data_IF_435817071496
#
_entry.id   IF_435817071496
#
_cell.length_a   1.000
_cell.length_b   1.000
_cell.length_c   1.000
_cell.angle_alpha   90.00
_cell.angle_beta   90.00
_cell.angle_gamma   90.00
#
_symmetry.space_group_name_H-M   'P 1'
#
loop_
_entity.id
_entity.type
_entity.pdbx_description
1 polymer ?
#
# COMPACT_ATOMS: atom_id res chain seq x y z
N UNK A 1 -5.49 1.96 4.19
CA UNK A 1 -5.12 0.54 3.75
C UNK A 1 -6.45 0.65 2.61
N UNK A 2 -7.82 0.77 2.54
CA UNK A 2 -8.40 1.26 1.70
C UNK A 2 -8.06 2.89 0.79
N UNK A 3 -7.18 3.74 1.51
CA UNK A 3 -6.87 4.46 0.19
C UNK A 3 -5.92 3.53 -0.74
N UNK A 4 -4.67 3.06 0.00
CA UNK A 4 -3.98 2.19 -1.12
C UNK A 4 -5.23 1.45 -2.46
N UNK A 5 -5.92 0.39 -1.69
CA UNK A 5 -6.69 -0.28 -2.41
C UNK A 5 -7.50 0.51 -3.56
N UNK A 6 -7.63 2.03 -2.90
CA UNK A 6 -8.41 3.18 -3.90
C UNK A 6 -7.43 3.60 -5.54
N UNK A 7 -6.13 3.85 -4.90
CA UNK A 7 -4.79 3.87 -5.80
C UNK A 7 -4.69 2.97 -6.78
N UNK A 8 -5.07 1.59 -6.29
CA UNK A 8 -4.22 0.05 -7.02
C UNK A 8 -5.86 -0.13 -8.32
N UNK A 9 -6.85 0.73 -7.59
CA UNK A 9 -8.12 0.26 -8.52
C UNK A 9 -8.38 1.56 -9.76
N UNK A 10 -7.36 2.34 -9.25
CA UNK A 10 -7.22 3.36 -10.18
C UNK A 10 -5.96 3.05 -11.52
N UNK A 11 -5.11 3.04 -11.19
CA UNK A 11 -3.93 2.98 -11.41
C UNK A 11 -3.47 1.33 -12.22
N UNK A 12 -3.78 0.26 -11.62
CA UNK A 12 -3.16 -1.14 -11.63
C UNK A 12 -2.18 -1.39 -10.52
N UNK A 13 -1.46 -2.50 -10.95
CA UNK A 13 -0.27 -3.11 -9.52
C UNK A 13 0.53 -1.76 -9.84
N UNK A 14 0.91 -1.65 -8.81
CA UNK A 14 1.66 -0.88 -7.92
C UNK A 14 3.39 -1.38 -7.03
N UNK A 15 4.31 -1.09 -7.26
CA UNK A 15 5.34 -0.79 -6.33
C UNK A 15 5.16 -0.22 -5.25
N UNK A 16 5.41 -0.12 -3.33
CA UNK A 16 5.08 0.67 -2.68
C UNK A 16 6.11 1.63 -2.59
N UNK A 17 6.86 1.82 -3.35
CA UNK A 17 7.82 2.66 -3.50
C UNK A 17 7.11 3.76 -4.58
N UNK A 18 6.08 3.38 -6.20
CA UNK A 18 5.39 4.16 -6.53
C UNK A 18 3.66 4.19 -6.20
N UNK A 19 3.33 3.77 -4.67
CA UNK A 19 2.13 4.43 -3.76
C UNK A 19 2.71 5.18 -2.74
N UNK A 20 3.73 5.24 -2.42
CA UNK A 20 4.16 6.34 -0.89
C UNK A 20 3.92 7.70 -1.97
N UNK A 21 4.40 8.07 -2.70
CA UNK A 21 4.49 9.43 -3.15
C UNK A 21 2.24 9.12 -3.71
N UNK A 22 2.02 9.00 -3.74
CA UNK A 22 0.62 8.79 -3.85
C UNK A 22 -0.58 9.05 -2.54
N UNK A 23 0.12 8.67 -1.57
CA UNK A 23 -0.69 8.67 -0.13
C UNK A 23 -0.68 10.29 0.17
N UNK A 24 -2.25 10.41 0.64
CA UNK A 24 -2.89 11.57 0.97
C UNK A 24 -2.31 12.20 2.42
N UNK A 25 -2.52 13.55 2.72
CA UNK A 25 -1.38 14.75 3.74
C UNK A 25 -2.01 14.21 5.06
N UNK A 26 -3.29 13.43 4.99
CA UNK A 26 -3.39 12.70 5.96
C UNK A 26 -3.07 11.35 6.48
N UNK A 27 -2.38 10.71 5.84
CA UNK A 27 -1.73 8.88 6.12
C UNK A 27 -0.64 9.73 6.19
N UNK A 28 0.15 10.68 5.38
CA UNK A 28 1.78 11.11 5.70
C UNK A 28 1.41 11.83 7.39
N UNK A 29 0.33 12.74 7.50
CA UNK A 29 0.76 12.97 9.11
C UNK A 29 0.50 12.32 10.53
N UNK A 30 -0.45 11.22 9.67
CA UNK A 30 -0.63 9.66 10.90
C UNK A 30 0.56 9.10 11.09
N UNK A 31 1.32 8.79 10.03
CA UNK A 31 3.00 7.99 9.87
C UNK A 31 3.63 8.81 11.30
N UNK A 32 3.92 10.35 11.08
CA UNK A 32 4.83 11.22 11.59
C UNK A 32 3.92 10.93 13.37
N UNK A 33 2.59 11.29 13.33
CA UNK A 33 2.51 10.96 14.56
C UNK A 33 2.75 9.70 15.72
N UNK A 34 3.00 8.34 14.40
CA UNK A 34 3.26 7.03 15.60
C UNK A 34 4.95 7.18 15.32
N UNK A 35 5.49 8.39 14.74
CA UNK A 35 7.15 8.07 14.70
C UNK A 35 7.69 7.15 13.70
N UNK A 36 7.17 6.79 13.02
CA UNK A 36 7.79 5.54 12.02
C UNK A 36 7.79 6.34 10.49
N UNK A 37 9.18 6.06 10.00
CA UNK A 37 9.73 6.24 8.71
C UNK A 37 8.54 6.04 7.74
N UNK A 38 8.29 7.02 6.72
CA UNK A 38 7.22 6.88 5.60
C UNK A 38 8.66 6.24 4.56
N UNK A 39 8.85 4.94 4.36
CA UNK A 39 10.13 4.25 3.42
C UNK A 39 8.99 3.40 2.65
N UNK A 40 9.48 2.94 1.49
CA UNK A 40 8.61 2.15 0.87
C UNK A 40 8.27 0.39 1.63
N UNK A 41 9.06 0.61 2.81
CA UNK A 41 8.86 -0.66 3.78
C UNK A 41 7.69 -0.64 4.16
N UNK A 42 7.27 0.56 4.74
CA UNK A 42 5.99 0.77 5.80
C UNK A 42 4.72 0.40 4.80
N UNK A 43 4.52 0.70 3.90
CA UNK A 43 3.48 0.07 2.91
C UNK A 43 3.77 -1.46 2.87
N UNK A 44 4.91 -1.36 2.48
CA UNK A 44 5.32 -3.21 1.61
C UNK A 44 4.86 -3.55 2.90
N UNK A 45 5.35 -3.48 4.53
CA UNK A 45 4.88 -4.28 4.99
C UNK A 45 3.38 -4.96 5.85
N UNK A 46 3.21 -3.66 5.64
CA UNK A 46 1.37 -3.28 5.86
C UNK A 46 0.58 -4.57 4.68
N UNK A 47 1.08 -4.26 3.68
CA UNK A 47 0.35 -4.97 2.33
C UNK A 47 0.87 -6.01 2.17
N UNK A 48 1.60 -6.78 2.80
CA UNK A 48 2.28 -8.26 3.02
C UNK A 48 1.11 -8.93 3.87
N UNK A 49 0.98 -8.49 5.26
CA UNK A 49 0.57 -8.62 5.69
C UNK A 49 -0.93 -9.06 5.44
N UNK A 50 -1.31 -8.18 4.63
CA UNK A 50 -2.92 -8.35 4.47
C UNK A 50 -2.87 -9.54 3.26
N UNK A 51 -2.47 -9.64 2.08
CA UNK A 51 -1.80 -10.31 1.50
C UNK A 51 -1.67 -12.07 2.05
N UNK A 52 -0.73 -12.05 3.14
CA UNK A 52 -1.32 -13.40 3.91
C UNK A 52 -2.60 -13.62 4.23
N UNK A 53 -3.38 -12.55 4.51
CA UNK A 53 -4.43 -12.89 5.55
C UNK A 53 -5.34 -13.01 3.87
N UNK A 54 -4.75 -12.86 2.73
CA UNK A 54 -6.01 -12.83 1.84
C UNK A 54 -6.77 -11.92 1.78
N UNK A 55 -6.38 -10.29 2.21
CA UNK A 55 -7.59 -9.07 2.33
C UNK A 55 -6.94 -8.22 0.82
N UNK A 56 -7.57 -7.53 1.22
CA UNK A 56 -7.33 -6.18 -0.12
C UNK A 56 -6.72 -6.27 -1.02
N UNK A 57 -5.63 -6.94 -1.01
CA UNK A 57 -4.39 -7.13 -2.03
C UNK A 57 -4.15 -8.56 -2.83
N UNK A 58 -3.55 -8.52 -3.48
CA UNK A 58 -2.94 -9.76 -4.08
C UNK A 58 -1.32 -9.54 -4.51
N UNK A 59 0.06 -10.51 -4.17
CA UNK A 59 0.82 -10.13 -5.08
C UNK A 59 0.73 -10.32 -6.13
N UNK A 60 1.65 -9.59 -7.05
CA UNK A 60 1.89 -9.85 -8.64
C UNK A 60 3.57 -9.94 -8.75
N UNK A 61 3.75 -10.23 -10.09
CA UNK A 61 5.25 -9.87 -10.37
C UNK A 61 5.54 -9.11 -9.93
N UNK A 62 7.53 -8.86 -9.65
CA UNK A 62 8.39 -7.96 -9.84
C UNK A 62 8.04 -7.06 -8.23
N UNK A 63 7.68 -7.66 -7.27
CA UNK A 63 6.73 -7.12 -6.01
C UNK A 63 5.81 -5.92 -6.06
N UNK A 64 5.68 -5.91 -7.37
CA UNK A 64 4.19 -5.08 -7.52
C UNK A 64 2.62 -5.60 -6.47
N UNK A 65 1.93 -4.86 -6.17
CA UNK A 65 0.63 -5.69 -5.56
C UNK A 65 -0.71 -4.99 -6.37
N UNK A 66 -1.37 -6.08 -6.56
CA UNK A 66 -2.69 -5.97 -6.96
C UNK A 66 -3.80 -5.11 -6.14
N UNK A 67 -4.65 -4.44 -6.07
CA UNK A 67 -6.08 -5.12 -5.83
C UNK A 67 -6.80 -6.22 -5.66
N UNK A 68 -6.79 -6.66 -4.79
CA UNK A 68 -8.31 -8.33 -4.87
C UNK A 68 -9.08 -7.80 -5.65
N UNK A 69 -9.81 -8.51 -6.74
CA UNK A 69 -11.01 -8.38 -6.97
C UNK A 69 -11.85 -9.20 -5.96
N UNK A 70 -13.02 -8.73 -4.74
CA UNK A 70 -13.42 -9.78 -4.58
C UNK A 70 -14.13 -11.09 -4.64
#
# INVERSE_FOLDING_TARGET
MREIAEILAERGALTPAEILPELRGVTIRGAALHKEPLTPGTPKKKMDVRVGFGRYFEAQGDGRYGQRSR
#
